data_IF_744781136025
#
_entry.id   IF_744781136025
#
_cell.length_a   1.000
_cell.length_b   1.000
_cell.length_c   1.000
_cell.angle_alpha   90.00
_cell.angle_beta   90.00
_cell.angle_gamma   90.00
#
_symmetry.space_group_name_H-M   'P 1'
#
loop_
_entity.id
_entity.type
_entity.pdbx_description
1 polymer ?
#
# COMPACT_ATOMS: atom_id res chain seq x y z
N UNK A 1 10.23 -21.31 -10.60
CA UNK A 1 10.03 -19.98 -10.68
C UNK A 1 9.06 -19.75 -9.30
N UNK A 2 9.56 -19.39 -7.85
CA UNK A 2 9.15 -18.58 -6.93
C UNK A 2 8.13 -18.03 -7.25
N UNK A 3 6.34 -18.13 -6.81
CA UNK A 3 6.03 -16.84 -7.23
C UNK A 3 6.03 -15.86 -6.23
N UNK A 4 6.26 -15.02 -6.48
CA UNK A 4 7.33 -13.38 -5.78
C UNK A 4 5.36 -12.78 -5.24
N UNK A 5 4.81 -12.35 -6.07
CA UNK A 5 3.27 -11.87 -5.86
C UNK A 5 2.15 -12.69 -6.86
N UNK A 6 1.09 -12.44 -6.12
CA UNK A 6 -0.37 -12.77 -6.57
C UNK A 6 -1.14 -12.21 -6.07
N UNK A 7 -2.42 -12.15 -6.94
CA UNK A 7 -3.96 -11.89 -6.37
C UNK A 7 -4.27 -12.03 -5.03
N UNK A 8 -4.57 -11.13 -4.05
CA UNK A 8 -5.06 -11.72 -2.72
C UNK A 8 -6.10 -12.59 -2.68
N UNK A 9 -7.02 -12.53 -3.18
CA UNK A 9 -8.22 -13.14 -2.92
C UNK A 9 -8.51 -13.75 -4.17
N UNK A 10 -7.26 -14.52 -4.93
CA UNK A 10 -6.83 -15.82 -5.33
C UNK A 10 -5.58 -16.65 -4.53
N UNK A 11 -4.93 -15.87 -4.12
CA UNK A 11 -4.50 -16.77 -2.89
C UNK A 11 -5.12 -17.02 -1.77
N UNK A 12 -6.56 -16.12 -1.65
CA UNK A 12 -7.37 -17.23 -0.51
C UNK A 12 -7.65 -17.65 -1.08
N UNK A 13 -8.06 -18.14 -1.75
CA UNK A 13 -9.09 -19.36 -2.84
C UNK A 13 -8.25 -20.73 -2.90
N UNK A 14 -7.32 -20.31 -3.03
CA UNK A 14 -5.70 -21.55 -3.59
C UNK A 14 -5.39 -21.71 -2.10
N UNK A 15 -5.53 -21.42 -0.84
CA UNK A 15 -5.01 -21.68 0.40
C UNK A 15 -3.56 -21.43 0.36
N UNK A 16 -2.87 -19.80 -0.27
CA UNK A 16 -1.59 -20.08 -0.63
C UNK A 16 -1.36 -18.68 0.14
N UNK A 17 -2.21 -18.10 1.27
CA UNK A 17 -1.89 -17.09 2.12
C UNK A 17 -0.83 -17.56 3.16
N UNK A 18 0.44 -17.12 3.34
CA UNK A 18 1.40 -17.05 4.33
C UNK A 18 0.75 -17.23 5.74
N UNK A 19 0.83 -17.34 6.76
CA UNK A 19 0.76 -17.25 8.52
C UNK A 19 1.59 -16.17 8.87
N UNK A 20 2.63 -15.76 8.16
CA UNK A 20 3.57 -15.50 9.05
C UNK A 20 4.18 -14.58 7.94
N UNK A 21 4.47 -12.87 7.95
CA UNK A 21 5.55 -12.40 7.40
C UNK A 21 4.90 -12.03 5.87
N UNK A 22 3.28 -11.85 6.01
CA UNK A 22 3.17 -11.64 4.54
C UNK A 22 3.06 -10.20 3.81
N UNK A 23 3.21 -9.48 3.03
CA UNK A 23 2.91 -8.21 2.71
C UNK A 23 1.47 -8.28 1.50
N UNK A 24 0.49 -7.18 1.73
CA UNK A 24 -0.57 -7.34 0.74
C UNK A 24 -0.79 -5.37 0.64
N UNK A 25 -0.38 -5.22 -0.82
CA UNK A 25 -0.71 -3.93 -1.69
C UNK A 25 -1.57 -4.11 -2.10
N UNK A 26 -2.57 -2.81 -1.77
CA UNK A 26 -3.80 -2.62 -1.92
C UNK A 26 -3.30 -0.84 -2.46
N UNK A 27 -3.98 -1.04 -3.97
CA UNK A 27 -4.69 0.42 -4.45
C UNK A 27 -5.80 0.90 -4.88
N UNK A 28 -5.81 1.90 -4.55
CA UNK A 28 -7.02 3.11 -4.46
C UNK A 28 -7.59 3.95 -5.35
N UNK A 29 -8.16 3.52 -6.67
CA UNK A 29 -8.15 4.88 -7.74
C UNK A 29 -9.05 5.41 -7.81
N UNK A 30 -9.40 7.02 -7.80
CA UNK A 30 -10.10 7.94 -8.33
C UNK A 30 -10.88 7.75 -9.66
N UNK A 31 -12.06 7.68 -9.74
CA UNK A 31 -12.86 7.23 -11.26
C UNK A 31 -12.86 8.56 -11.81
N UNK A 32 -12.68 10.01 -11.58
CA UNK A 32 -12.64 11.12 -11.93
C UNK A 32 -11.55 11.94 -11.95
N UNK A 33 -9.75 11.30 -11.11
CA UNK A 33 -8.77 11.76 -11.59
C UNK A 33 -7.77 11.02 -11.59
N UNK A 34 -6.48 11.54 -11.36
CA UNK A 34 -5.48 9.99 -11.31
C UNK A 34 -5.16 10.19 -9.82
N UNK A 35 -5.78 10.79 -9.11
CA UNK A 35 -5.59 10.45 -7.44
C UNK A 35 -5.60 9.24 -7.16
N UNK A 36 -4.68 9.02 -6.53
CA UNK A 36 -4.19 7.23 -6.13
C UNK A 36 -3.94 7.11 -4.50
N UNK A 37 -4.40 6.36 -3.69
CA UNK A 37 -4.25 5.73 -2.74
C UNK A 37 -3.30 4.19 -2.60
N UNK A 38 -2.73 4.10 -2.23
CA UNK A 38 -1.85 3.07 -1.86
C UNK A 38 -1.92 2.40 -0.12
N UNK A 39 -2.26 1.66 0.19
CA UNK A 39 -1.96 0.84 1.28
C UNK A 39 -1.34 -0.19 1.39
N UNK A 40 -0.05 -0.60 2.08
CA UNK A 40 0.51 -1.77 2.02
C UNK A 40 0.49 -1.50 3.44
N UNK A 41 0.76 -3.47 3.69
CA UNK A 41 0.45 -3.99 5.18
C UNK A 41 0.84 -4.83 5.22
N UNK A 42 2.54 -4.77 5.96
CA UNK A 42 2.97 -6.42 6.53
C UNK A 42 1.63 -6.68 7.52
N UNK A 43 1.83 -8.04 7.60
CA UNK A 43 1.12 -8.87 8.79
C UNK A 43 2.29 -10.41 9.50
N UNK A 44 1.56 -10.57 10.51
CA UNK A 44 2.35 -11.56 11.55
C UNK A 44 1.17 -12.12 12.83
N UNK A 45 2.13 -13.71 12.50
CA UNK A 45 1.02 -14.24 14.02
C UNK A 45 -0.52 -14.23 13.58
N UNK A 46 -1.03 -14.94 12.09
CA UNK A 46 -2.41 -14.93 11.90
C UNK A 46 -2.92 -15.97 12.63
N UNK A 47 -4.04 -15.56 13.28
CA UNK A 47 -4.98 -16.78 13.88
C UNK A 47 -5.73 -17.26 12.84
N UNK A 48 -6.40 -16.66 11.87
CA UNK A 48 -7.65 -16.41 11.02
C UNK A 48 -7.54 -15.65 9.85
N UNK A 49 -8.34 -15.82 9.04
CA UNK A 49 -8.54 -15.17 7.85
C UNK A 49 -9.94 -15.92 7.36
N UNK A 50 -10.97 -15.06 7.39
CA UNK A 50 -12.43 -15.09 6.70
C UNK A 50 -12.81 -13.76 6.15
N UNK A 51 -13.46 -14.36 4.96
CA UNK A 51 -14.47 -13.24 4.03
C UNK A 51 -15.61 -12.54 4.69
N UNK A 52 -15.88 -11.39 4.18
CA UNK A 52 -16.96 -10.67 4.74
C UNK A 52 -17.49 -9.87 3.79
N UNK A 53 -18.72 -9.70 3.61
CA UNK A 53 -19.47 -8.84 2.49
C UNK A 53 -18.25 -7.88 1.87
N UNK A 54 -17.49 -6.97 2.60
CA UNK A 54 -16.57 -5.71 2.02
C UNK A 54 -15.36 -6.59 1.70
N UNK A 55 -14.81 -7.52 2.03
CA UNK A 55 -13.78 -8.13 1.74
C UNK A 55 -12.89 -9.57 2.52
N UNK A 56 -11.85 -9.19 2.90
CA UNK A 56 -10.79 -10.52 3.62
C UNK A 56 -10.68 -9.63 5.15
N UNK A 57 -10.97 -10.33 5.66
CA UNK A 57 -11.05 -9.99 7.67
C UNK A 57 -9.66 -10.94 8.07
N UNK A 58 -8.55 -10.22 8.32
CA UNK A 58 -6.99 -10.94 8.65
C UNK A 58 -7.56 -10.72 10.64
N UNK A 59 -7.30 -11.61 11.03
CA UNK A 59 -7.26 -11.58 12.75
C UNK A 59 -6.06 -11.76 13.41
N UNK A 60 -4.97 -10.35 13.28
CA UNK A 60 -3.68 -10.46 12.98
C UNK A 60 -3.37 -9.48 13.48
N UNK A 61 -1.95 -9.33 13.92
CA UNK A 61 -1.53 -7.79 13.85
C UNK A 61 -1.19 -7.60 12.57
N UNK A 62 -1.02 -6.33 12.23
CA UNK A 62 -0.52 -5.42 11.01
C UNK A 62 0.13 -4.59 11.02
N UNK A 63 0.92 -4.06 10.26
CA UNK A 63 1.79 -2.83 10.02
C UNK A 63 1.22 -2.02 8.68
N UNK A 64 0.97 -0.99 8.88
CA UNK A 64 0.42 -0.16 7.58
C UNK A 64 1.19 1.15 7.39
N UNK A 65 1.55 1.05 6.11
CA UNK A 65 2.11 2.11 5.12
C UNK A 65 0.97 2.56 3.76
N UNK A 66 0.95 3.96 4.33
CA UNK A 66 0.14 4.73 2.82
C UNK A 66 0.75 5.30 1.95
N UNK A 67 0.69 5.62 0.58
CA UNK A 67 0.82 6.53 0.30
C UNK A 67 -0.56 7.04 -0.53
N UNK A 68 -0.28 8.32 -1.04
CA UNK A 68 -0.98 9.31 -1.43
C UNK A 68 -0.28 10.03 -2.98
N UNK A 69 -1.16 10.33 -4.22
CA UNK A 69 -0.88 10.32 -5.47
C UNK A 69 -1.89 11.56 -5.41
N UNK A 70 -1.65 13.17 -5.31
CA UNK A 70 -2.23 14.39 -5.92
C UNK A 70 -1.91 14.55 -7.40
N UNK A 71 -3.06 14.90 -7.94
CA UNK A 71 -2.97 15.61 -9.80
C UNK A 71 -2.37 17.15 -9.24
N UNK A 72 -2.28 17.71 -10.48
CA UNK A 72 -1.76 19.45 -10.25
C UNK A 72 -2.91 19.87 -9.98
N UNK A 73 -4.31 19.32 -10.81
CA UNK A 73 -4.98 20.20 -10.18
C UNK A 73 -6.20 19.74 -9.24
N UNK A 74 -5.56 18.62 -8.75
CA UNK A 74 -6.28 18.27 -7.11
C UNK A 74 -7.02 19.92 -6.15
N UNK A 75 -8.20 19.70 -5.64
CA UNK A 75 -8.85 20.88 -5.57
C UNK A 75 -8.47 20.60 -3.95
N UNK A 76 -8.48 20.11 -3.41
CA UNK A 76 -8.49 20.08 -1.64
C UNK A 76 -6.75 20.26 -1.05
N UNK A 77 -5.71 20.14 -2.34
CA UNK A 77 -4.56 20.29 -1.87
C UNK A 77 -4.24 21.05 -0.28
N UNK A 78 -4.90 21.50 0.16
CA UNK A 78 -4.91 22.62 1.47
C UNK A 78 -5.45 21.53 2.32
N UNK A 79 -6.08 20.79 2.07
CA UNK A 79 -7.25 20.11 2.98
C UNK A 79 -6.00 18.82 4.00
N UNK A 80 -5.97 18.77 5.02
CA UNK A 80 -5.48 17.41 5.21
C UNK A 80 -5.69 15.94 5.05
N UNK A 81 -4.81 15.17 5.13
CA UNK A 81 -5.56 14.09 4.47
C UNK A 81 -6.47 13.06 5.59
N UNK A 82 -5.99 13.48 6.46
CA UNK A 82 -7.13 12.59 7.62
C UNK A 82 -8.57 13.17 8.04
N UNK A 83 -8.84 14.11 7.42
CA UNK A 83 -10.15 14.93 7.28
C UNK A 83 -10.82 14.43 6.05
N UNK A 84 -10.75 14.34 5.09
CA UNK A 84 -10.83 14.33 3.62
C UNK A 84 -12.12 13.67 3.41
N UNK A 85 -12.97 13.55 2.28
CA UNK A 85 -13.57 12.54 1.83
C UNK A 85 -13.47 11.33 1.85
N UNK A 86 -14.08 9.93 2.96
CA UNK A 86 -14.05 8.97 2.77
C UNK A 86 -12.95 7.86 1.51
N UNK A 87 -13.62 8.75 0.25
CA UNK A 87 -13.09 7.74 -0.77
C UNK A 87 -11.50 8.62 -1.02
N UNK A 88 -11.02 9.68 -0.41
CA UNK A 88 -10.12 10.39 -0.71
C UNK A 88 -8.98 10.27 0.47
N UNK A 89 -9.21 9.93 1.82
CA UNK A 89 -8.71 9.75 2.68
C UNK A 89 -7.77 8.88 3.09
N UNK A 90 -6.61 9.39 3.65
CA UNK A 90 -5.78 8.61 4.51
C UNK A 90 -5.47 8.92 6.04
N UNK A 91 -5.41 7.59 7.09
CA UNK A 91 -5.06 8.26 8.28
C UNK A 91 -3.72 8.88 8.68
N UNK A 92 -3.08 10.19 8.27
CA UNK A 92 -2.32 10.96 8.22
C UNK A 92 -2.55 12.23 8.14
N UNK A 93 -1.63 13.09 8.27
CA UNK A 93 -1.37 14.52 8.56
C UNK A 93 -0.27 15.09 7.53
N UNK A 94 -0.36 16.11 6.89
CA UNK A 94 0.85 16.94 6.19
C UNK A 94 2.32 16.01 6.45
N UNK A 95 2.56 16.66 7.87
CA UNK A 95 4.13 16.40 9.04
C UNK A 95 4.12 15.13 8.77
N UNK A 96 2.92 13.80 8.64
CA UNK A 96 3.60 12.36 8.95
C UNK A 96 3.75 11.92 7.91
N UNK A 97 3.78 12.92 6.39
CA UNK A 97 4.30 12.24 5.21
C UNK A 97 5.24 13.03 4.87
N UNK A 98 6.07 11.98 4.12
CA UNK A 98 7.13 12.48 3.16
C UNK A 98 6.90 13.10 1.42
N UNK A 99 6.92 14.60 1.14
CA UNK A 99 6.60 14.66 -0.05
C UNK A 99 7.65 15.00 -1.65
N UNK A 100 7.61 13.76 -2.09
CA UNK A 100 8.17 14.18 -3.54
C UNK A 100 6.92 14.87 -4.84
N UNK A 101 7.60 16.01 -5.29
CA UNK A 101 7.55 16.72 -6.09
C UNK A 101 7.70 16.48 -7.64
N UNK A 102 6.71 15.84 -8.58
CA UNK A 102 7.57 15.37 -10.41
C UNK A 102 7.46 16.10 -10.99
N UNK A 103 8.27 16.16 -11.98
CA UNK A 103 7.95 17.28 -13.19
C UNK A 103 6.80 17.82 -13.37
N UNK A 104 5.92 17.01 -13.72
CA UNK A 104 4.35 17.31 -14.12
C UNK A 104 3.21 18.06 -12.83
N UNK A 105 4.55 18.52 -12.37
CA UNK A 105 3.50 18.84 -10.73
C UNK A 105 2.57 18.03 -9.83
N UNK A 106 2.73 16.28 -10.00
CA UNK A 106 2.08 15.43 -8.89
C UNK A 106 2.69 15.12 -8.29
N UNK A 107 2.02 15.35 -7.09
CA UNK A 107 1.92 14.95 -5.60
C UNK A 107 2.48 13.96 -4.83
N UNK A 108 3.68 13.30 -4.94
CA UNK A 108 3.88 11.76 -4.40
C UNK A 108 3.68 12.08 -2.72
N UNK A 109 3.20 11.31 -1.73
CA UNK A 109 3.17 11.46 -0.58
C UNK A 109 3.13 10.13 -0.14
N UNK A 110 4.34 9.95 1.02
CA UNK A 110 4.25 8.53 1.73
C UNK A 110 4.41 8.51 3.12
N UNK A 111 3.95 7.70 3.93
CA UNK A 111 4.04 7.74 5.17
C UNK A 111 5.51 7.56 5.92
N UNK A 112 5.74 8.48 6.84
CA UNK A 112 7.28 8.43 7.65
C UNK A 112 7.66 7.39 8.57
N UNK A 113 5.92 6.69 8.91
CA UNK A 113 6.54 5.45 9.90
C UNK A 113 5.40 4.86 9.62
N UNK A 114 5.18 3.38 10.26
CA UNK A 114 4.04 2.69 9.89
C UNK A 114 2.93 2.83 10.94
N UNK A 115 1.52 2.58 10.43
CA UNK A 115 0.80 2.59 11.54
C UNK A 115 0.02 1.14 12.06
N UNK A 116 0.17 0.85 13.06
CA UNK A 116 -0.20 -0.74 13.96
C UNK A 116 -1.58 -0.78 13.91
N UNK A 117 -1.94 -2.24 13.62
CA UNK A 117 -3.26 -2.49 13.46
C UNK A 117 -3.24 -3.26 14.68
N UNK A 118 -4.02 -3.37 15.85
CA UNK A 118 -3.94 -4.70 16.71
C UNK A 118 -4.89 -5.00 16.56
N UNK A 119 -4.90 -6.85 16.53
CA UNK A 119 -5.61 -8.20 16.95
C UNK A 119 -6.45 -8.10 15.14
N UNK A 120 -7.47 -7.22 14.65
CA UNK A 120 -7.83 -7.08 13.33
C UNK A 120 -7.17 -6.16 12.28
N UNK A 121 -7.21 -6.87 11.00
CA UNK A 121 -7.17 -5.56 9.76
C UNK A 121 -8.48 -6.40 8.55
N UNK A 122 -9.36 -5.56 7.93
CA UNK A 122 -9.31 -6.10 6.30
C UNK A 122 -9.15 -5.39 5.42
N UNK A 123 -8.87 -5.82 4.50
CA UNK A 123 -8.43 -5.70 3.01
C UNK A 123 -9.87 -5.58 2.40
N UNK A 124 -10.03 -4.58 2.09
CA UNK A 124 -11.50 -4.46 1.16
C UNK A 124 -11.32 -5.13 -0.27
N UNK A 125 -12.36 -5.65 -0.82
CA UNK A 125 -12.76 -6.43 -1.88
C UNK A 125 -12.23 -5.35 -2.68
N UNK A 126 -11.39 -5.50 -4.08
CA UNK A 126 -10.86 -4.17 -4.88
C UNK A 126 -12.68 -4.16 -6.07
N UNK A 127 -12.71 -3.13 -6.20
CA UNK A 127 -13.91 -2.86 -7.66
C UNK A 127 -12.98 -1.64 -8.53
N UNK A 128 -13.73 -2.03 -9.65
CA UNK A 128 -13.11 -1.09 -10.51
C UNK A 128 -11.67 -1.71 -11.12
N UNK A 129 -11.02 -0.57 -11.18
CA UNK A 129 -9.56 -0.86 -11.50
C UNK A 129 -8.45 -0.82 -10.11
N UNK A 130 -9.46 -0.82 -9.12
CA UNK A 130 -8.54 -0.83 -7.85
C UNK A 130 -8.03 -2.26 -7.59
N UNK A 131 -7.15 -2.93 -6.93
CA UNK A 131 -6.78 -4.22 -6.49
C UNK A 131 -6.16 -4.41 -5.28
N UNK A 132 -5.73 -6.00 -5.18
CA UNK A 132 -5.45 -5.70 -3.49
C UNK A 132 -4.20 -7.05 -3.92
N UNK A 133 -2.70 -7.17 -4.38
CA UNK A 133 -1.74 -8.19 -4.03
C UNK A 133 -0.96 -8.85 -3.15
N UNK A 134 -0.49 -10.01 -2.92
CA UNK A 134 -0.32 -10.84 -1.90
C UNK A 134 0.93 -10.64 -2.70
N UNK A 135 2.36 -10.08 -1.60
CA UNK A 135 3.58 -10.31 -1.77
C UNK A 135 4.24 -11.49 -0.54
N UNK A 136 4.82 -12.42 -1.07
CA UNK A 136 5.68 -13.05 -0.21
C UNK A 136 7.05 -12.50 0.32
N UNK A 137 7.33 -12.82 1.33
CA UNK A 137 8.55 -12.60 1.97
C UNK A 137 9.93 -13.05 1.42
N UNK A 138 10.44 -13.08 0.69
CA UNK A 138 11.59 -13.55 -0.04
C UNK A 138 12.95 -12.29 -0.19
N UNK A 139 13.82 -12.80 -0.60
CA UNK A 139 15.42 -11.60 -0.29
C UNK A 139 14.96 -10.44 -1.08
N UNK A 140 13.99 -10.56 -2.05
CA UNK A 140 14.14 -9.79 -3.26
C UNK A 140 12.64 -9.07 -3.10
N UNK A 141 12.17 -9.10 -2.39
CA UNK A 141 10.95 -8.52 -1.78
C UNK A 141 10.87 -7.10 -1.91
N UNK A 142 11.98 -5.88 -1.76
CA UNK A 142 12.09 -4.72 -2.02
C UNK A 142 12.33 -4.46 -3.56
N UNK A 143 13.05 -5.31 -4.32
CA UNK A 143 13.07 -4.69 -5.71
C UNK A 143 11.50 -5.32 -6.66
N UNK A 144 11.10 -6.13 -5.80
CA UNK A 144 9.73 -6.55 -6.59
C UNK A 144 8.78 -5.46 -6.39
N UNK A 145 8.82 -4.92 -4.92
CA UNK A 145 7.33 -3.88 -4.27
C UNK A 145 8.23 -2.77 -4.81
N UNK A 146 9.49 -2.53 -5.62
CA UNK A 146 10.26 -1.01 -6.29
C UNK A 146 9.59 -1.07 -8.04
N UNK A 147 9.95 -2.41 -8.83
CA UNK A 147 9.27 -2.45 -9.67
C UNK A 147 7.68 -2.49 -10.00
N UNK A 148 7.17 -2.74 -8.93
CA UNK A 148 5.68 -2.83 -8.97
C UNK A 148 4.68 -1.50 -8.69
N UNK A 149 5.43 -0.55 -7.48
CA UNK A 149 5.05 0.92 -7.52
C UNK A 149 5.69 1.67 -9.02
N UNK A 150 6.83 1.15 -9.10
CA UNK A 150 6.94 2.18 -10.48
C UNK A 150 6.49 2.13 -11.63
N UNK A 151 6.02 0.72 -11.88
CA UNK A 151 4.68 0.36 -12.85
C UNK A 151 3.40 1.46 -12.57
N UNK A 152 2.92 0.95 -11.28
CA UNK A 152 1.88 1.22 -11.08
C UNK A 152 1.78 3.22 -10.52
N UNK A 153 2.48 3.44 -10.37
CA UNK A 153 2.81 5.00 -10.20
C UNK A 153 2.54 5.46 -11.67
N UNK A 154 3.43 4.61 -12.89
CA UNK A 154 3.60 5.40 -14.22
C UNK A 154 2.54 5.27 -14.99
N UNK A 155 1.44 4.63 -14.28
CA UNK A 155 0.34 3.71 -15.93
C UNK A 155 -0.79 4.34 -15.14
N UNK A 156 -0.95 4.17 -14.31
CA UNK A 156 -2.28 4.17 -13.22
C UNK A 156 -2.23 5.68 -12.48
N UNK A 157 -1.11 6.52 -11.79
CA UNK A 157 -1.49 7.48 -11.42
C UNK A 157 -0.85 8.60 -11.86
N UNK A 158 -0.37 8.59 -13.14
CA UNK A 158 0.09 9.53 -13.90
C UNK A 158 1.28 10.15 -13.33
N UNK A 159 2.13 9.97 -13.42
CA UNK A 159 3.19 10.09 -12.19
C UNK A 159 4.55 10.16 -13.44
N UNK A 160 5.33 11.17 -14.24
CA UNK A 160 6.62 10.74 -15.13
C UNK A 160 7.33 9.50 -15.12
N UNK A 161 7.55 8.42 -15.97
CA UNK A 161 8.29 7.60 -15.81
C UNK A 161 9.59 7.43 -15.19
N UNK A 162 10.29 8.32 -15.22
CA UNK A 162 11.27 9.08 -14.54
C UNK A 162 11.63 9.25 -12.57
N UNK A 163 10.62 9.89 -12.29
CA UNK A 163 10.25 10.41 -11.01
C UNK A 163 9.47 8.69 -10.32
N UNK A 164 8.49 8.28 -11.23
CA UNK A 164 8.18 7.21 -10.88
C UNK A 164 8.93 6.16 -10.27
N UNK A 165 9.79 5.63 -10.93
CA UNK A 165 11.04 4.90 -10.66
C UNK A 165 11.66 5.75 -9.74
N UNK A 166 11.98 6.46 -9.21
CA UNK A 166 12.63 7.19 -7.75
C UNK A 166 12.04 7.26 -6.70
N UNK A 167 10.52 7.94 -6.89
CA UNK A 167 9.60 7.53 -5.54
C UNK A 167 9.44 6.02 -5.27
N UNK A 168 9.46 5.00 -6.08
CA UNK A 168 9.17 3.82 -5.49
C UNK A 168 9.94 3.22 -4.96
N UNK A 169 11.60 3.30 -5.40
CA UNK A 169 12.65 3.28 -4.79
C UNK A 169 12.58 3.84 -2.99
N UNK A 170 12.20 4.93 -3.07
CA UNK A 170 12.33 5.54 -1.53
C UNK A 170 11.11 4.92 -0.72
N UNK A 171 9.67 4.43 -1.72
CA UNK A 171 8.86 4.05 -0.84
C UNK A 171 9.34 2.27 -0.48
N UNK A 172 9.94 1.97 -1.42
CA UNK A 172 10.15 0.16 -1.14
C UNK A 172 11.23 0.16 0.18
N UNK A 173 12.63 1.31 -0.25
CA UNK A 173 12.97 1.52 1.56
C UNK A 173 12.47 1.79 2.75
N UNK A 174 11.72 2.69 2.75
CA UNK A 174 10.63 3.35 3.63
C UNK A 174 9.45 1.87 4.23
N UNK A 175 9.42 0.51 3.06
CA UNK A 175 8.86 -0.05 3.76
C UNK A 175 9.40 -1.26 3.96
N UNK A 176 10.47 -1.57 3.64
CA UNK A 176 11.56 -2.19 4.33
C UNK A 176 11.88 -1.87 5.95
N UNK A 177 11.86 -0.32 5.98
CA UNK A 177 12.39 0.01 7.83
C UNK A 177 10.81 0.11 8.41
N UNK A 178 10.05 0.62 8.09
CA UNK A 178 8.75 0.90 9.09
C UNK A 178 8.12 -0.47 8.71
N UNK A 179 7.80 -1.32 8.05
CA UNK A 179 7.17 -2.64 8.29
C UNK A 179 7.57 -3.60 8.79
N UNK A 180 8.95 -3.54 9.38
CA UNK A 180 9.90 -4.95 9.51
C UNK A 180 9.50 -5.12 11.03
N UNK A 181 9.29 -6.48 10.98
CA UNK A 181 8.54 -7.31 13.07
C UNK A 181 10.14 -7.18 13.50
N UNK A 182 10.11 -6.78 14.52
CA UNK A 182 11.63 -6.79 15.71
C UNK A 182 11.43 -7.85 16.47
N UNK A 183 11.34 -8.89 15.93
CA UNK A 183 11.32 -9.91 16.93
C UNK A 183 12.47 -9.62 18.50
N UNK A 184 12.35 -9.50 19.38
CA UNK A 184 12.90 -10.40 20.98
C UNK A 184 12.87 -11.31 20.28
N UNK A 185 14.21 -12.50 20.25
CA UNK A 185 14.48 -13.52 20.04
C UNK A 185 14.31 -13.64 21.62
N UNK A 186 13.48 -14.45 22.74
CA UNK A 186 13.38 -14.83 23.83
C UNK A 186 13.45 -16.23 23.82
#
# INVERSE_FOLDING_TARGET
>A
MQVKAMDLFEAYSKNQLPSEHGYILSAFFSEASSYTRYEIISYNNVKAIYPTEEGLTFQSDGKKLFTLVEPPNYPHKSEEPFVRKSSEQIPHRFNELEKYECKNQVRVYYGKNALFSHTNFTILKPIGLNFSFLFFELPDLPQTLEAFFAKTLSNEAAVPSFDAKRVAKLIAEKVKTALKWDYATG
#
